data_IF_866759459934
#
_entry.id   IF_866759459934
#
_cell.length_a   1.000
_cell.length_b   1.000
_cell.length_c   1.000
_cell.angle_alpha   90.00
_cell.angle_beta   90.00
_cell.angle_gamma   90.00
#
_symmetry.space_group_name_H-M   'P 1'
#
loop_
_entity.id
_entity.type
_entity.pdbx_description
1 polymer ?
#
# COMPACT_ATOMS: atom_id res chain seq x y z
N UNK A 1 13.42 3.91 6.44
CA UNK A 1 12.84 2.63 7.66
C UNK A 1 12.60 1.37 7.07
N UNK A 2 12.70 0.86 6.33
CA UNK A 2 12.19 -0.49 5.69
C UNK A 2 14.29 -1.27 5.28
N UNK A 3 14.58 -0.51 4.84
CA UNK A 3 16.32 -0.54 4.59
C UNK A 3 17.00 -0.79 5.83
N UNK A 4 16.55 -0.02 6.94
CA UNK A 4 17.60 -0.21 8.13
C UNK A 4 17.07 -1.76 8.56
N UNK A 5 15.60 -1.67 9.36
CA UNK A 5 15.37 -2.69 9.53
C UNK A 5 16.00 -4.03 9.11
N UNK A 6 16.30 -3.99 7.82
CA UNK A 6 16.53 -5.27 6.52
C UNK A 6 17.54 -5.09 7.40
N UNK A 7 18.49 -4.56 7.31
CA UNK A 7 19.88 -3.96 7.18
C UNK A 7 20.53 -4.62 8.73
N UNK A 8 19.44 -4.40 9.59
CA UNK A 8 19.33 -5.04 11.27
C UNK A 8 19.73 -6.89 11.64
N UNK A 9 18.81 -7.02 10.17
CA UNK A 9 18.44 -8.46 10.45
C UNK A 9 19.54 -9.33 9.59
N UNK A 10 20.32 -8.91 8.25
CA UNK A 10 21.06 -9.12 8.05
C UNK A 10 23.16 -9.28 8.92
N UNK A 11 22.63 -8.28 9.74
CA UNK A 11 24.44 -8.07 10.03
C UNK A 11 24.29 -7.89 11.56
N UNK A 12 23.15 -7.76 12.27
CA UNK A 12 23.05 -7.55 13.87
C UNK A 12 23.47 -6.43 14.42
N UNK A 13 23.80 -5.25 14.06
CA UNK A 13 24.34 -3.89 13.90
C UNK A 13 23.30 -2.87 14.35
N UNK A 14 23.67 -2.89 15.74
CA UNK A 14 22.24 -2.49 16.54
C UNK A 14 21.97 -0.67 15.85
N UNK A 15 23.01 -0.28 15.85
CA UNK A 15 22.99 0.95 14.59
C UNK A 15 21.91 1.26 13.77
N UNK A 16 21.20 0.20 12.94
CA UNK A 16 20.50 -0.25 11.91
C UNK A 16 18.78 -0.29 12.46
N UNK A 17 18.98 -0.75 13.84
CA UNK A 17 17.71 -1.32 14.77
C UNK A 17 17.09 0.25 15.01
N UNK A 18 18.21 1.45 15.83
CA UNK A 18 18.05 2.35 16.30
C UNK A 18 17.51 3.37 15.29
N UNK A 19 18.25 3.52 14.12
CA UNK A 19 17.72 4.33 12.81
C UNK A 19 16.37 3.64 12.41
N UNK A 20 16.00 2.49 12.31
CA UNK A 20 14.44 1.87 12.11
C UNK A 20 13.45 2.20 13.37
N UNK A 21 13.58 2.16 14.42
CA UNK A 21 13.20 2.96 15.58
C UNK A 21 12.39 4.31 15.15
N UNK A 22 13.68 4.88 14.98
CA UNK A 22 13.58 6.39 15.14
C UNK A 22 12.91 6.65 14.14
N UNK A 23 12.91 6.13 12.79
CA UNK A 23 12.05 6.55 11.55
C UNK A 23 11.13 6.11 11.80
N UNK A 24 10.59 4.67 12.50
CA UNK A 24 9.29 4.40 12.94
C UNK A 24 8.53 5.61 13.49
N UNK A 25 8.89 5.77 14.64
CA UNK A 25 8.41 6.74 15.59
C UNK A 25 8.25 8.43 14.73
N UNK A 26 9.14 8.61 13.72
CA UNK A 26 9.38 9.99 12.69
C UNK A 26 7.70 9.92 11.88
N UNK A 27 7.55 8.64 11.34
CA UNK A 27 6.17 8.54 10.49
C UNK A 27 4.91 8.65 11.58
N UNK A 28 4.79 7.83 12.75
CA UNK A 28 3.74 7.74 13.74
C UNK A 28 3.68 9.23 14.41
N UNK A 29 4.92 10.13 14.42
CA UNK A 29 4.33 11.18 14.99
C UNK A 29 4.00 12.14 14.09
N UNK A 30 4.63 12.25 12.40
CA UNK A 30 4.79 13.59 12.19
C UNK A 30 3.90 13.42 10.87
N UNK A 31 3.68 12.29 10.40
CA UNK A 31 3.08 11.71 9.08
C UNK A 31 1.92 11.23 9.02
N UNK A 32 1.59 10.15 10.65
CA UNK A 32 -0.02 9.89 10.85
C UNK A 32 -1.11 10.62 11.15
N UNK A 33 -1.80 10.71 10.34
CA UNK A 33 -3.38 11.42 10.83
C UNK A 33 -4.34 9.94 11.39
N UNK A 34 -4.86 10.22 12.25
CA UNK A 34 -5.82 9.45 13.52
C UNK A 34 -7.24 10.28 13.01
N UNK A 35 -7.96 9.29 12.64
CA UNK A 35 -9.72 10.23 12.23
C UNK A 35 -9.91 9.80 13.61
N UNK A 36 -10.39 10.90 14.35
CA UNK A 36 -10.81 11.05 15.71
C UNK A 36 -12.39 10.26 15.91
N UNK A 37 -13.17 10.13 15.00
CA UNK A 37 -15.08 9.24 14.91
C UNK A 37 -14.69 7.93 14.73
N UNK A 38 -13.86 7.39 13.64
CA UNK A 38 -14.02 6.32 13.41
C UNK A 38 -12.57 5.62 13.41
N UNK A 39 -11.61 6.26 14.23
CA UNK A 39 -10.32 5.60 14.72
C UNK A 39 -9.10 4.95 13.53
N UNK A 40 -9.80 5.17 12.14
CA UNK A 40 -8.76 4.91 11.35
C UNK A 40 -7.73 6.14 11.47
N UNK A 41 -6.17 5.04 10.28
CA UNK A 41 -5.26 5.98 10.24
C UNK A 41 -4.99 5.79 8.81
N UNK A 42 -4.90 7.12 8.40
CA UNK A 42 -4.10 7.21 7.06
C UNK A 42 -2.57 7.81 7.42
N UNK A 43 -1.65 7.79 5.72
CA UNK A 43 -0.28 8.85 6.12
C UNK A 43 -0.70 10.13 5.19
N UNK A 44 -0.13 10.48 5.42
CA UNK A 44 0.32 12.05 4.76
C UNK A 44 1.35 11.83 3.57
N UNK A 45 1.64 12.00 2.43
CA UNK A 45 2.29 12.03 1.28
C UNK A 45 3.91 12.28 2.24
N UNK A 46 4.10 13.21 2.34
CA UNK A 46 5.39 14.14 3.19
C UNK A 46 5.30 15.32 4.03
N UNK A 47 6.04 15.83 4.80
CA UNK A 47 6.01 16.76 5.36
C UNK A 47 6.92 17.70 4.48
N UNK A 48 7.01 19.25 4.59
CA UNK A 48 7.79 20.35 4.12
C UNK A 48 7.78 20.95 5.74
N UNK A 49 9.32 21.33 6.02
CA UNK A 49 9.86 22.61 7.18
C UNK A 49 9.97 23.86 6.39
N UNK A 50 9.57 24.87 6.46
CA UNK A 50 9.41 26.52 5.94
C UNK A 50 10.77 26.60 6.34
N UNK A 51 11.12 27.96 6.01
CA UNK A 51 12.11 28.62 6.23
C UNK A 51 12.23 28.97 7.92
N UNK A 52 11.36 29.12 8.71
CA UNK A 52 11.15 29.68 10.29
C UNK A 52 10.92 28.14 10.84
N UNK A 53 11.46 27.08 10.32
CA UNK A 53 10.69 25.94 10.92
C UNK A 53 9.59 25.42 11.09
N UNK A 54 8.69 26.40 10.17
CA UNK A 54 7.09 25.73 10.35
C UNK A 54 7.08 24.53 9.94
N UNK A 55 6.49 23.70 10.32
CA UNK A 55 6.01 22.02 9.71
C UNK A 55 4.38 21.93 8.86
N UNK A 56 5.19 22.09 7.63
CA UNK A 56 3.57 21.66 6.47
C UNK A 56 3.47 20.37 6.45
N UNK A 57 1.98 19.64 6.24
CA UNK A 57 1.61 18.40 5.99
C UNK A 57 1.35 19.10 4.52
N UNK A 58 2.05 17.54 3.43
CA UNK A 58 1.70 17.74 2.11
C UNK A 58 0.76 16.56 1.91
N UNK A 59 -0.34 16.51 1.21
CA UNK A 59 -1.89 15.68 1.16
C UNK A 59 -1.37 14.97 -0.15
N UNK A 60 -0.85 15.89 -0.83
CA UNK A 60 -0.94 15.76 -2.38
C UNK A 60 0.66 15.42 -2.83
N UNK A 61 1.17 14.14 -3.85
CA UNK A 61 2.09 13.64 -4.84
C UNK A 61 3.01 15.24 -5.62
N UNK A 62 4.26 15.36 -6.08
CA UNK A 62 4.22 16.06 -6.61
C UNK A 62 4.21 15.60 -7.99
N UNK A 63 3.87 14.47 -8.56
CA UNK A 63 3.17 14.00 -10.03
C UNK A 63 2.02 14.44 -10.12
N UNK A 64 1.29 15.05 -9.79
CA UNK A 64 -0.07 15.62 -9.68
C UNK A 64 -1.20 15.05 -10.16
N UNK A 65 -1.00 13.64 -9.94
CA UNK A 65 -1.63 12.49 -10.33
C UNK A 65 -3.01 12.23 -8.87
N UNK A 66 -2.62 12.49 -8.05
CA UNK A 66 -3.02 12.69 -7.00
C UNK A 66 -3.88 13.89 -6.11
N UNK A 67 -3.95 14.86 -6.88
CA UNK A 67 -4.46 16.11 -6.41
C UNK A 67 -6.15 16.10 -5.71
N UNK A 68 -6.13 16.29 -4.30
CA UNK A 68 -7.40 16.26 -3.33
C UNK A 68 -7.81 14.45 -3.21
N UNK A 69 -6.73 13.93 -3.21
CA UNK A 69 -7.34 12.39 -2.75
C UNK A 69 -6.31 11.87 -2.03
N UNK A 70 -6.81 10.52 -1.31
CA UNK A 70 -6.01 9.50 -0.80
C UNK A 70 -5.06 8.35 -1.55
N UNK A 71 -4.49 8.30 -2.21
CA UNK A 71 -4.01 7.38 -3.04
C UNK A 71 -3.97 5.93 -1.94
N UNK A 72 -4.34 5.17 -2.21
CA UNK A 72 -4.05 3.40 -1.93
C UNK A 72 -2.22 3.46 -1.90
N UNK A 73 -1.68 3.52 -2.54
CA UNK A 73 -0.12 3.26 -2.86
C UNK A 73 0.60 3.49 -1.54
N UNK A 74 0.23 4.88 -1.81
CA UNK A 74 0.98 5.71 -0.10
C UNK A 74 0.49 5.40 1.00
N UNK A 75 -0.89 4.89 1.21
CA UNK A 75 -0.86 4.42 2.33
C UNK A 75 -0.39 2.69 2.47
N UNK A 76 -0.46 1.96 1.54
CA UNK A 76 0.44 0.67 1.73
C UNK A 76 1.51 0.88 1.89
N UNK A 77 2.45 1.64 0.93
CA UNK A 77 4.00 1.77 1.61
C UNK A 77 4.26 2.04 2.74
N UNK A 78 3.47 3.19 3.70
CA UNK A 78 3.68 4.22 4.66
C UNK A 78 3.93 2.59 5.86
N UNK A 79 3.40 1.47 5.62
CA UNK A 79 3.15 0.21 6.72
C UNK A 79 4.27 -0.36 6.28
N UNK A 80 5.04 -0.19 5.07
CA UNK A 80 6.34 -1.09 4.61
C UNK A 80 7.17 -1.15 5.61
N UNK A 81 8.02 0.01 6.39
CA UNK A 81 8.96 0.26 7.23
C UNK A 81 8.55 -0.36 8.70
N UNK A 82 7.26 0.29 8.99
CA UNK A 82 6.98 0.02 10.09
C UNK A 82 6.70 -1.65 11.02
N UNK A 83 6.07 -2.24 9.59
CA UNK A 83 6.00 -3.21 9.99
C UNK A 83 7.23 -4.48 9.75
N UNK A 84 8.05 -3.47 8.92
CA UNK A 84 9.43 -4.50 8.93
C UNK A 84 10.45 -4.27 10.71
N UNK A 85 10.29 -2.86 11.04
CA UNK A 85 10.39 -2.75 12.14
C UNK A 85 9.46 -3.08 13.35
N UNK A 86 7.93 -3.47 13.51
CA UNK A 86 7.31 -4.29 14.44
C UNK A 86 8.25 -5.72 14.11
N UNK A 87 8.27 -6.68 13.31
CA UNK A 87 8.95 -7.87 12.98
C UNK A 87 10.26 -8.01 14.43
N UNK A 88 11.05 -6.63 14.40
CA UNK A 88 11.96 -6.91 15.28
C UNK A 88 11.85 -6.55 16.79
N UNK A 89 10.82 -5.65 17.15
CA UNK A 89 10.79 -5.08 18.43
C UNK A 89 9.72 -5.43 18.86
N UNK A 90 8.68 -6.12 17.92
CA UNK A 90 7.51 -6.09 18.59
C UNK A 90 6.34 -5.36 19.24
N UNK A 91 6.64 -3.86 18.86
CA UNK A 91 6.42 -2.72 19.38
C UNK A 91 4.62 -3.17 18.82
N UNK A 92 3.97 -3.08 19.92
CA UNK A 92 2.02 -3.37 19.88
C UNK A 92 1.62 -2.23 19.03
N UNK A 93 2.23 -0.29 19.14
CA UNK A 93 1.22 0.85 18.58
C UNK A 93 1.57 0.44 17.15
N UNK A 94 2.72 -0.35 16.76
CA UNK A 94 2.88 -0.22 15.07
C UNK A 94 1.98 -1.73 14.35
N UNK A 95 1.43 -2.30 15.22
CA UNK A 95 0.68 -3.34 15.04
C UNK A 95 -0.99 -2.59 15.09
N UNK A 96 -0.85 -1.80 16.19
CA UNK A 96 -2.44 -0.71 16.04
C UNK A 96 -2.53 -0.10 14.78
N UNK A 97 -1.25 0.74 14.65
CA UNK A 97 -1.54 1.58 13.39
C UNK A 97 -1.57 0.96 12.26
N UNK A 98 -1.11 0.26 11.96
CA UNK A 98 -1.29 -1.26 11.25
C UNK A 98 -3.01 -1.68 10.70
N UNK A 99 -3.44 -2.50 11.98
CA UNK A 99 -4.70 -2.47 11.83
C UNK A 99 -5.74 -1.69 11.42
N UNK A 100 -5.51 -0.50 11.93
CA UNK A 100 -6.68 0.65 11.85
C UNK A 100 -6.38 1.40 10.62
N UNK A 101 -5.15 1.08 9.30
CA UNK A 101 -4.81 1.66 8.38
C UNK A 101 -5.35 0.30 7.31
N UNK A 102 -5.23 -0.85 8.24
CA UNK A 102 -6.31 -2.14 7.52
C UNK A 102 -7.52 -1.87 6.89
N UNK A 103 -8.15 -1.15 8.25
CA UNK A 103 -9.47 -0.85 8.27
C UNK A 103 -10.25 0.15 7.24
N UNK A 104 -9.13 1.07 7.26
CA UNK A 104 -9.42 1.80 5.82
C UNK A 104 -9.55 1.62 5.00
N UNK A 105 -8.71 0.69 4.23
CA UNK A 105 -8.56 -0.22 2.85
C UNK A 105 -9.93 -0.93 2.84
N UNK A 106 -10.30 -1.93 4.02
CA UNK A 106 -11.39 -2.95 3.96
C UNK A 106 -12.68 -1.84 3.78
N UNK A 107 -13.08 -0.71 4.51
CA UNK A 107 -13.60 -0.02 4.46
C UNK A 107 -14.43 0.93 3.32
N UNK A 108 -13.02 1.72 2.93
CA UNK A 108 -13.09 2.90 1.60
C UNK A 108 -12.51 2.75 0.38
N UNK A 109 -11.41 1.84 0.46
CA UNK A 109 -11.07 1.35 -0.86
C UNK A 109 -11.64 -0.01 -1.75
N UNK A 110 -11.82 -1.21 -0.63
CA UNK A 110 -12.10 -2.41 -1.21
C UNK A 110 -13.34 -2.17 -1.74
N UNK A 111 -13.26 -2.97 -3.60
CA UNK A 111 -14.86 -2.71 -3.84
C UNK A 111 -15.26 -4.07 -3.76
N UNK A 112 -16.47 -4.48 -2.73
CA UNK A 112 -17.01 -5.67 -2.04
C UNK A 112 -18.00 -6.22 -3.16
N UNK A 113 -17.87 -5.74 -4.19
CA UNK A 113 -19.07 -6.19 -5.20
C UNK A 113 -17.88 -7.57 -6.18
N UNK A 114 -17.25 -6.35 -6.91
CA UNK A 114 -16.23 -6.73 -7.81
C UNK A 114 -15.10 -7.28 -7.63
N UNK A 115 -14.45 -6.86 -6.30
CA UNK A 115 -12.99 -7.60 -5.60
C UNK A 115 -12.13 -6.36 -6.00
N UNK A 116 -11.26 -6.89 -5.46
CA UNK A 116 -9.93 -5.85 -5.20
C UNK A 116 -9.54 -4.32 -4.74
N UNK A 117 -9.42 -3.76 -4.81
CA UNK A 117 -8.93 -2.29 -4.29
C UNK A 117 -8.90 -1.35 -5.52
N UNK A 118 -9.52 -0.13 -4.94
CA UNK A 118 -9.85 1.37 -5.80
C UNK A 118 -8.23 2.19 -5.51
N UNK A 119 -7.83 2.37 -6.65
CA UNK A 119 -6.70 3.44 -6.43
C UNK A 119 -6.78 4.39 -5.93
N UNK A 120 -7.55 5.32 -5.81
CA UNK A 120 -7.99 6.84 -4.98
C UNK A 120 -9.04 6.46 -4.59
N UNK A 121 -9.06 7.19 -3.26
CA UNK A 121 -10.34 7.90 -2.81
C UNK A 121 -10.33 9.47 -2.65
N UNK A 122 -11.52 9.89 -2.78
CA UNK A 122 -11.40 11.76 -2.55
C UNK A 122 -11.20 11.77 -1.23
N UNK A 123 -10.57 12.84 -1.08
CA UNK A 123 -9.93 13.07 0.48
C UNK A 123 -11.26 13.85 1.87
N UNK A 124 -12.67 14.54 1.48
CA UNK A 124 -13.36 14.32 2.12
C UNK A 124 -14.57 13.61 2.24
N UNK A 125 -14.76 12.84 1.10
CA UNK A 125 -16.08 11.90 1.06
C UNK A 125 -15.49 10.50 1.05
N UNK A 126 -14.41 10.40 1.11
CA UNK A 126 -13.55 9.25 1.37
C UNK A 126 -14.35 7.85 -0.11
N UNK A 127 -15.19 9.00 -0.90
CA UNK A 127 -15.77 7.83 -1.62
C UNK A 127 -14.38 7.18 -3.35
N UNK A 128 -14.03 6.24 -3.77
CA UNK A 128 -13.77 6.32 -5.21
C UNK A 128 -14.35 6.44 -6.18
N UNK A 129 -15.80 6.69 -5.86
CA UNK A 129 -16.72 7.42 -7.11
C UNK A 129 -17.13 8.67 -7.13
N UNK A 130 -16.23 9.65 -6.24
CA UNK A 130 -16.26 10.87 -6.38
C UNK A 130 -16.00 11.85 -8.01
N UNK A 131 -16.71 12.14 -8.25
CA UNK A 131 -16.56 12.90 -9.67
C UNK A 131 -15.46 14.00 -10.07
N UNK A 132 -14.57 14.70 -8.39
CA UNK A 132 -13.58 15.25 -8.52
C UNK A 132 -12.53 14.64 -8.58
N UNK A 133 -12.15 13.21 -8.48
CA UNK A 133 -11.45 12.45 -8.86
C UNK A 133 -11.22 12.19 -10.49
N UNK A 134 -11.82 12.22 -11.32
CA UNK A 134 -11.57 12.80 -12.59
C UNK A 134 -11.27 11.11 -13.56
N UNK A 135 -9.83 11.52 -13.91
CA UNK A 135 -9.33 10.24 -14.45
C UNK A 135 -8.99 9.20 -13.50
N UNK A 136 -8.46 8.88 -12.31
CA UNK A 136 -8.72 8.16 -10.77
C UNK A 136 -9.79 7.81 -10.71
N UNK A 137 -11.05 8.50 -11.22
CA UNK A 137 -12.32 7.84 -10.47
C UNK A 137 -12.37 6.49 -11.05
N UNK A 138 -12.77 5.73 -9.80
CA UNK A 138 -13.23 4.24 -9.59
C UNK A 138 -12.30 3.55 -10.03
N UNK A 139 -10.81 3.56 -10.60
CA UNK A 139 -10.23 2.90 -11.15
C UNK A 139 -8.87 1.76 -10.12
N UNK A 140 -8.92 0.29 -10.93
CA UNK A 140 -7.95 -0.40 -9.83
C UNK A 140 -6.33 -0.56 -10.92
N UNK A 141 -5.42 -1.26 -9.92
CA UNK A 141 -4.26 -1.11 -10.71
C UNK A 141 -3.20 -1.93 -9.43
N UNK A 142 -2.13 -2.31 -10.54
CA UNK A 142 -1.09 -3.34 -9.46
C UNK A 142 -0.81 -2.44 -8.04
N UNK A 143 -0.90 -1.33 -8.10
CA UNK A 143 -0.76 -0.38 -6.93
C UNK A 143 -1.52 -0.58 -5.77
N UNK A 144 -2.45 -0.49 -6.27
CA UNK A 144 -3.73 -0.57 -5.16
C UNK A 144 -4.66 -2.13 -4.53
N UNK A 145 -4.11 -3.22 -5.89
CA UNK A 145 -4.40 -4.50 -5.91
C UNK A 145 -3.45 -5.56 -4.72
N UNK A 146 -2.19 -5.46 -5.46
CA UNK A 146 -1.32 -6.02 -5.51
C UNK A 146 -0.18 -5.70 -4.79
N UNK A 147 0.23 -4.20 -4.59
CA UNK A 147 1.67 -3.89 -3.64
C UNK A 147 1.31 -3.96 -1.96
N UNK A 148 0.04 -4.40 -1.46
CA UNK A 148 0.07 -4.80 -0.31
C UNK A 148 0.90 -5.72 -0.07
N UNK A 149 0.76 -7.28 -0.81
CA UNK A 149 1.78 -8.56 -0.78
C UNK A 149 3.09 -8.39 -0.26
N UNK A 150 4.14 -7.34 -1.00
CA UNK A 150 5.37 -7.24 -1.06
C UNK A 150 5.68 -6.37 0.21
N UNK A 151 4.69 -4.87 0.58
CA UNK A 151 4.85 -4.20 0.93
C UNK A 151 5.05 -4.59 2.34
N UNK A 152 3.64 -4.84 2.95
CA UNK A 152 3.51 -5.00 4.11
C UNK A 152 3.37 -6.34 4.77
N UNK A 153 1.99 -7.34 3.92
CA UNK A 153 1.19 -7.96 4.48
C UNK A 153 1.66 -9.61 4.40
N UNK A 154 2.88 -9.83 3.77
CA UNK A 154 3.14 -11.13 3.79
C UNK A 154 4.23 -11.12 5.14
N UNK A 155 4.92 -10.15 5.41
CA UNK A 155 5.54 -9.71 6.72
C UNK A 155 4.72 -9.53 7.94
N UNK A 156 4.02 -9.11 7.71
CA UNK A 156 2.90 -9.13 8.96
C UNK A 156 2.24 -10.20 9.04
N UNK A 157 2.10 -10.92 8.18
CA UNK A 157 1.50 -12.54 8.67
C UNK A 157 2.18 -12.83 8.74
N UNK A 158 3.64 -12.93 8.43
CA UNK A 158 5.21 -14.03 8.93
C UNK A 158 5.26 -13.65 10.63
N UNK A 159 5.13 -12.46 10.96
CA UNK A 159 4.88 -11.79 12.40
C UNK A 159 4.27 -12.21 13.28
N UNK A 160 3.07 -12.13 12.90
CA UNK A 160 1.33 -12.88 13.93
C UNK A 160 0.80 -13.91 13.82
N UNK A 161 1.26 -14.35 12.54
CA UNK A 161 0.40 -15.35 12.12
C UNK A 161 -0.84 -16.05 11.99
N UNK A 162 -1.87 -14.20 12.13
CA UNK A 162 -2.88 -14.41 12.46
C UNK A 162 -3.49 -14.94 10.88
N UNK A 163 -4.67 -15.45 10.93
CA UNK A 163 -5.54 -16.35 9.36
C UNK A 163 -6.30 -14.84 8.44
N UNK A 164 -7.07 -13.58 9.29
CA UNK A 164 -6.89 -12.49 8.59
C UNK A 164 -6.37 -12.50 7.74
N UNK A 165 -4.65 -11.89 7.88
CA UNK A 165 -3.58 -11.86 6.98
C UNK A 165 -3.48 -12.63 5.89
N UNK A 166 -3.84 -13.89 6.32
CA UNK A 166 -3.37 -15.27 5.21
C UNK A 166 -4.85 -15.45 4.45
N UNK A 167 -5.98 -14.80 4.62
CA UNK A 167 -7.10 -14.43 3.88
C UNK A 167 -6.93 -13.27 2.85
N UNK A 168 -6.14 -12.32 3.21
CA UNK A 168 -6.11 -11.35 2.56
C UNK A 168 -4.95 -11.18 1.49
N UNK A 169 -3.94 -12.28 1.66
CA UNK A 169 -3.17 -12.62 0.77
C UNK A 169 -3.57 -13.48 -0.23
N UNK A 170 -4.19 -14.34 0.33
CA UNK A 170 -5.25 -15.32 -0.58
C UNK A 170 -6.02 -14.23 -1.37
N UNK A 171 -6.90 -13.35 -1.37
CA UNK A 171 -7.53 -12.81 -1.88
C UNK A 171 -6.86 -11.98 -2.89
N UNK A 172 -5.68 -11.24 -2.09
CA UNK A 172 -4.85 -10.91 -2.65
C UNK A 172 -4.37 -11.51 -4.54
N UNK A 173 -4.00 -12.64 -4.38
CA UNK A 173 -3.57 -13.75 -4.72
C UNK A 173 -4.09 -13.91 -6.59
N UNK A 174 -5.34 -14.39 -5.67
CA UNK A 174 -6.41 -14.98 -6.32
C UNK A 174 -6.89 -13.98 -7.72
N UNK A 175 -7.21 -12.30 -7.29
CA UNK A 175 -7.45 -11.17 -8.10
C UNK A 175 -6.48 -11.08 -8.85
N UNK A 176 -5.16 -11.06 -8.48
CA UNK A 176 -4.11 -10.90 -9.51
C UNK A 176 -4.23 -11.82 -10.73
N UNK A 177 -3.62 -13.50 -10.13
CA UNK A 177 -4.16 -14.26 -10.89
C UNK A 177 -5.16 -14.43 -11.95
N UNK A 178 -6.40 -14.19 -11.61
CA UNK A 178 -7.63 -13.67 -12.25
C UNK A 178 -7.83 -12.82 -13.27
N UNK A 179 -7.20 -11.84 -13.08
CA UNK A 179 -7.49 -10.58 -13.94
C UNK A 179 -6.36 -9.49 -14.11
N UNK A 180 -4.85 -10.15 -13.98
CA UNK A 180 -3.79 -9.12 -14.77
C UNK A 180 -3.54 -10.53 -15.56
N UNK A 181 -3.34 -11.37 -15.97
CA UNK A 181 -3.07 -12.34 -17.19
C UNK A 181 -4.06 -11.81 -18.27
N UNK A 182 -2.57 -11.30 -19.55
CA UNK A 182 -3.61 -11.01 -20.72
C UNK A 182 -2.85 -11.72 -22.19
N UNK A 183 -2.73 -14.03 -21.42
CA UNK A 183 -2.00 -14.34 -22.40
C UNK A 183 -2.22 -14.45 -23.83
N UNK A 184 -4.22 -13.92 -24.25
CA UNK A 184 -3.57 -14.03 -26.06
C UNK A 184 -3.46 -12.74 -26.50
N UNK A 185 -3.24 -11.65 -25.87
CA UNK A 185 -2.01 -10.55 -26.17
C UNK A 185 -0.72 -10.02 -25.87
N UNK A 186 -0.11 -10.85 -25.04
CA UNK A 186 0.82 -10.69 -24.60
C UNK A 186 1.14 -11.46 -23.43
N UNK A 187 2.61 -12.23 -23.20
CA UNK A 187 3.44 -12.44 -22.14
C UNK A 187 3.33 -12.06 -21.02
N UNK A 188 3.15 -10.66 -20.83
CA UNK A 188 2.94 -9.35 -19.91
C UNK A 188 1.67 -9.08 -19.56
N UNK A 189 1.72 -9.14 -18.11
CA UNK A 189 0.20 -8.84 -17.10
C UNK A 189 0.13 -7.69 -17.83
N UNK A 190 -1.60 -7.28 -17.75
CA UNK A 190 -2.38 -5.68 -17.69
C UNK A 190 -2.58 -5.34 -16.63
N UNK A 191 -1.89 -4.26 -15.84
CA UNK A 191 -2.21 -4.11 -14.20
C UNK A 191 -2.79 -2.44 -14.30
N UNK A 192 -4.19 -2.11 -15.27
CA UNK A 192 -4.69 -0.85 -15.03
C UNK A 192 -6.02 -1.02 -15.63
N UNK A 193 -6.75 -1.18 -14.69
CA UNK A 193 -8.82 -1.67 -14.92
C UNK A 193 -9.37 -0.50 -14.34
N UNK A 194 -10.41 -0.53 -15.22
CA UNK A 194 -12.11 0.03 -14.39
C UNK A 194 -11.97 -0.29 -13.82
N UNK A 195 -13.04 -0.32 -12.69
CA UNK A 195 -14.16 -1.15 -11.85
C UNK A 195 -14.53 -2.60 -12.36
N UNK A 196 -15.07 -2.51 -13.34
CA UNK A 196 -15.45 -3.62 -13.66
C UNK A 196 -14.46 -4.92 -14.01
N UNK A 197 -13.22 -4.62 -14.29
CA UNK A 197 -11.55 -5.21 -14.31
C UNK A 197 -11.74 -5.01 -15.81
N UNK A 198 -12.33 -3.85 -17.00
CA UNK A 198 -12.02 -4.13 -18.56
C UNK A 198 -10.79 -3.28 -18.16
N UNK A 199 -9.78 -3.49 -19.38
CA UNK A 199 -8.67 -2.86 -19.40
C UNK A 199 -8.59 -1.41 -19.92
N UNK A 200 -7.96 -0.91 -18.98
CA UNK A 200 -7.70 1.08 -19.23
C UNK A 200 -6.21 1.58 -19.12
N UNK A 201 -5.99 1.45 -20.86
CA UNK A 201 -4.93 1.54 -21.58
C UNK A 201 -4.05 3.16 -21.51
N UNK A 202 -5.54 3.76 -21.19
CA UNK A 202 -4.93 5.20 -20.56
C UNK A 202 -4.95 5.99 -19.64
N UNK A 203 -4.64 5.05 -18.78
CA UNK A 203 -4.66 5.96 -17.21
C UNK A 203 -2.92 6.56 -16.92
N UNK A 204 -2.99 7.35 -16.72
CA UNK A 204 -1.48 7.53 -16.50
C UNK A 204 -0.46 7.35 -17.42
N UNK A 205 0.86 7.91 -17.07
CA UNK A 205 1.70 7.93 -18.03
C UNK A 205 2.65 6.95 -18.20
N UNK A 206 2.37 5.68 -17.81
CA UNK A 206 3.01 4.31 -17.88
C UNK A 206 1.34 3.72 -18.56
N UNK A 207 1.56 4.24 -20.01
CA UNK A 207 0.26 3.93 -20.82
C UNK A 207 0.54 2.23 -21.21
N UNK A 208 -0.46 1.45 -21.70
CA UNK A 208 -0.72 0.24 -22.45
C UNK A 208 -0.93 -0.99 -21.90
N UNK A 209 0.25 -1.10 -20.84
CA UNK A 209 0.27 -2.62 -20.11
C UNK A 209 0.46 -2.67 -18.45
N UNK A 210 2.00 -2.47 -18.00
CA UNK A 210 2.38 -2.51 -17.46
C UNK A 210 3.54 -2.11 -17.01
N UNK A 211 4.26 -1.92 -15.84
CA UNK A 211 5.92 -1.85 -15.63
C UNK A 211 6.50 -2.71 -15.57
N UNK A 212 7.97 -2.88 -16.37
CA UNK A 212 8.41 -4.42 -16.70
C UNK A 212 8.44 -4.96 -15.67
N UNK A 213 9.22 -3.98 -14.26
CA UNK A 213 9.77 -4.55 -13.12
C UNK A 213 8.28 -5.04 -12.19
N UNK A 214 6.86 -4.99 -12.63
CA UNK A 214 5.74 -5.25 -11.95
C UNK A 214 5.61 -6.64 -11.95
N UNK A 215 6.10 -6.94 -13.26
CA UNK A 215 5.93 -8.43 -13.79
C UNK A 215 6.84 -9.02 -12.99
N UNK A 216 8.31 -9.01 -12.78
CA UNK A 216 8.85 -9.67 -12.07
C UNK A 216 8.41 -9.68 -10.76
N UNK A 217 8.50 -8.47 -10.10
CA UNK A 217 7.47 -8.25 -8.61
C UNK A 217 6.32 -9.28 -8.16
N UNK A 218 5.03 -8.83 -9.13
CA UNK A 218 4.24 -9.98 -8.91
C UNK A 218 4.47 -11.61 -9.12
N UNK A 219 5.37 -12.21 -10.13
CA UNK A 219 6.13 -13.59 -10.22
C UNK A 219 7.00 -13.68 -8.50
N UNK A 220 7.75 -12.92 -8.44
CA UNK A 220 8.62 -12.99 -7.03
C UNK A 220 7.21 -13.43 -6.08
N UNK A 221 6.48 -12.15 -5.44
CA UNK A 221 5.61 -12.53 -4.95
C UNK A 221 5.00 -13.70 -4.48
N UNK A 222 4.14 -14.04 -5.49
CA UNK A 222 3.73 -15.13 -5.57
C UNK A 222 4.70 -16.52 -5.34
N UNK A 223 5.58 -16.92 -5.16
CA UNK A 223 6.66 -17.58 -5.30
C UNK A 223 6.91 -17.42 -3.83
N UNK A 224 7.07 -16.76 -3.70
CA UNK A 224 7.59 -16.16 -1.60
C UNK A 224 6.33 -16.92 -1.13
N UNK A 225 4.79 -16.42 -1.48
CA UNK A 225 3.39 -16.94 -0.62
C UNK A 225 3.29 -18.19 -0.64
N UNK A 226 3.86 -18.77 -1.63
CA UNK A 226 3.90 -20.11 -1.78
C UNK A 226 4.38 -20.49 -1.33
N UNK A 227 5.96 -20.61 -0.87
CA UNK A 227 6.95 -20.75 -0.21
C UNK A 227 6.83 -20.63 1.57
N UNK A 228 5.65 -19.81 1.94
CA UNK A 228 5.45 -19.50 3.07
C UNK A 228 4.08 -20.01 3.77
N UNK A 229 3.78 -21.42 2.75
CA UNK A 229 2.58 -21.66 2.74
C UNK A 229 2.92 -22.90 3.36
N UNK A 230 2.10 -23.91 4.85
CA UNK A 230 2.34 -24.72 5.08
C UNK A 230 2.23 -25.89 4.12
#
# INVERSE_FOLDING_TARGET
VYGMASAYMLTGDDQFLEAAEKGTDYLRDKMRFVDTDTGMIYWYHGQKIGAGGQEQKLLVSEFGDDYDCIPAYEQIYALAGPIQTYRLTGDPRILDDAEKTIDLFDTYFRDKEKGGYYSHIHAVTLSAHDESLGRNKAKKNWNSVGDHAPAYLINLWLATEQDRYKVMLEDTFDTICKHFPDYDNSPFVQEKFFDDWSKDQQWGWQQNRAVVGHNLKIAWNLMRFQAVQP
#
